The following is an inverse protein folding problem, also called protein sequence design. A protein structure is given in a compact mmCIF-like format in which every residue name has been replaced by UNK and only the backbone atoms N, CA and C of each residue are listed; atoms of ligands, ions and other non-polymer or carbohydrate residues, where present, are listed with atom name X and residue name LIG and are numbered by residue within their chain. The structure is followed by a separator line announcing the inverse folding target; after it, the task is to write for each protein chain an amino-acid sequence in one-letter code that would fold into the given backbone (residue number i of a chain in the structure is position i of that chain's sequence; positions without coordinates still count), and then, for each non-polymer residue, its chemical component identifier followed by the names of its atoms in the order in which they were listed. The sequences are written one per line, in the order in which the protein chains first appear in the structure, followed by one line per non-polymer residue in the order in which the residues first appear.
data_IF_783449171556
#
_entry.id   IF_783449171556
#
_cell.length_a   1.000
_cell.length_b   1.000
_cell.length_c   1.000
_cell.angle_alpha   90.00
_cell.angle_beta   90.00
_cell.angle_gamma   90.00
#
_symmetry.space_group_name_H-M   'P 1'
#
loop_
_entity.id
_entity.type
_entity.pdbx_description
1 polymer ?
#
# COMPACT_ATOMS: atom_id res chain seq x y z
N UNK A 1 -22.98 12.40 -25.90
CA UNK A 1 -22.64 10.85 -26.50
C UNK A 1 -21.38 10.92 -27.21
N UNK A 2 -20.70 11.70 -27.84
CA UNK A 2 -19.31 11.21 -28.10
C UNK A 2 -18.10 10.83 -27.02
N UNK A 3 -18.00 11.76 -25.84
CA UNK A 3 -17.06 10.94 -24.68
C UNK A 3 -17.43 9.70 -23.99
N UNK A 4 -18.69 8.99 -24.48
CA UNK A 4 -18.40 7.66 -24.10
C UNK A 4 -18.08 6.89 -25.21
N UNK A 5 -18.18 7.70 -26.35
CA UNK A 5 -17.23 6.56 -27.39
C UNK A 5 -15.34 6.51 -27.29
N UNK A 6 -15.40 8.32 -27.16
CA UNK A 6 -13.95 8.44 -26.37
C UNK A 6 -13.33 7.35 -25.58
N UNK A 7 -14.17 6.57 -24.81
CA UNK A 7 -13.29 5.86 -23.98
C UNK A 7 -13.53 4.37 -24.42
N UNK A 8 -13.84 3.92 -25.42
CA UNK A 8 -14.21 2.57 -26.05
C UNK A 8 -12.39 1.94 -26.29
N UNK A 9 -11.52 3.25 -26.57
CA UNK A 9 -10.15 2.34 -26.65
C UNK A 9 -9.76 2.00 -25.66
N UNK A 10 -9.95 2.87 -24.21
CA UNK A 10 -9.52 2.79 -23.04
C UNK A 10 -9.85 1.44 -22.38
N UNK A 11 -11.26 1.17 -22.75
CA UNK A 11 -11.81 -0.09 -22.35
C UNK A 11 -11.61 -1.47 -22.79
N UNK A 12 -10.74 -1.19 -23.95
CA UNK A 12 -10.51 -2.34 -24.97
C UNK A 12 -9.11 -2.94 -24.54
N UNK A 13 -8.09 -1.93 -24.13
CA UNK A 13 -6.89 -1.47 -23.78
C UNK A 13 -6.71 -2.43 -22.04
N UNK A 14 -7.61 -2.08 -21.42
CA UNK A 14 -8.29 -2.86 -19.57
C UNK A 14 -8.22 -3.84 -19.98
N UNK A 15 -9.49 -4.27 -20.84
CA UNK A 15 -9.99 -5.48 -20.96
C UNK A 15 -8.75 -6.61 -21.71
N UNK A 16 -7.86 -6.12 -22.73
CA UNK A 16 -6.53 -6.90 -22.90
C UNK A 16 -5.86 -7.11 -22.49
N UNK A 17 -5.53 -6.35 -21.59
CA UNK A 17 -4.52 -6.06 -20.11
C UNK A 17 -5.01 -7.58 -19.43
N UNK A 18 -6.51 -7.41 -19.01
CA UNK A 18 -6.83 -8.44 -18.22
C UNK A 18 -7.00 -9.97 -18.65
N UNK A 19 -7.40 -9.77 -20.54
CA UNK A 19 -7.18 -11.08 -20.98
C UNK A 19 -5.57 -11.74 -21.00
N UNK A 20 -4.46 -10.73 -21.30
CA UNK A 20 -2.78 -11.54 -21.21
C UNK A 20 -2.85 -11.70 -19.77
N UNK A 21 -3.12 -11.48 -18.80
CA UNK A 21 -3.01 -11.96 -17.31
C UNK A 21 -3.29 -13.14 -17.25
N UNK A 22 -4.45 -13.56 -17.53
CA UNK A 22 -5.38 -14.42 -17.56
C UNK A 22 -4.58 -15.54 -18.36
N UNK A 23 -4.42 -15.18 -19.69
CA UNK A 23 -3.85 -16.40 -20.77
C UNK A 23 -2.66 -16.84 -19.92
N UNK A 24 -1.86 -15.76 -19.66
CA UNK A 24 -0.20 -16.28 -18.84
C UNK A 24 -0.39 -16.83 -17.56
N UNK A 25 -1.35 -16.75 -16.82
CA UNK A 25 -1.73 -17.65 -15.74
C UNK A 25 -2.31 -18.90 -16.14
N UNK A 26 -3.01 -18.81 -17.08
CA UNK A 26 -3.38 -20.37 -17.39
C UNK A 26 -2.41 -21.34 -18.30
N UNK A 27 -1.23 -20.37 -19.10
CA UNK A 27 -0.64 -20.80 -19.48
C UNK A 27 0.57 -21.78 -18.47
N UNK A 28 0.81 -20.86 -17.48
CA UNK A 28 2.00 -21.09 -16.35
C UNK A 28 0.89 -22.43 -15.71
N UNK A 29 0.04 -22.39 -15.59
CA UNK A 29 -0.90 -23.34 -14.83
C UNK A 29 -1.11 -25.24 -15.47
N UNK A 30 -0.77 -24.91 -17.22
CA UNK A 30 -1.01 -25.80 -18.00
C UNK A 30 0.95 -26.16 -18.35
N UNK A 31 1.50 -25.65 -18.27
CA UNK A 31 3.27 -25.29 -18.36
C UNK A 31 3.14 -26.29 -17.28
N UNK A 32 2.52 -25.94 -16.19
CA UNK A 32 3.48 -26.30 -14.62
C UNK A 32 3.50 -27.82 -14.48
N UNK A 33 4.86 -28.55 -14.02
CA UNK A 33 4.85 -30.06 -13.97
C UNK A 33 4.22 -30.23 -12.55
N UNK A 34 3.39 -31.12 -12.55
CA UNK A 34 2.67 -31.48 -11.65
C UNK A 34 2.70 -32.80 -10.99
N UNK A 35 4.07 -32.17 -9.86
CA UNK A 35 4.89 -33.18 -9.37
C UNK A 35 3.85 -32.85 -8.28
N UNK A 36 3.60 -33.91 -7.40
CA UNK A 36 3.12 -34.62 -5.80
C UNK A 36 3.45 -33.57 -4.85
N UNK A 37 2.45 -32.91 -4.56
CA UNK A 37 2.11 -31.87 -3.53
C UNK A 37 2.55 -32.61 -2.20
N UNK A 38 4.22 -32.92 -1.91
CA UNK A 38 3.78 -33.04 -0.68
C UNK A 38 4.34 -32.00 0.55
N UNK A 39 3.91 -32.53 1.54
CA UNK A 39 2.96 -31.74 3.03
C UNK A 39 4.27 -30.36 2.96
N UNK A 40 5.43 -30.84 2.71
CA UNK A 40 6.61 -29.88 2.53
C UNK A 40 7.02 -28.63 2.14
N UNK A 41 5.93 -28.79 0.78
CA UNK A 41 5.89 -28.15 0.06
C UNK A 41 4.83 -27.09 -0.47
N UNK A 42 3.91 -27.40 0.34
CA UNK A 42 2.77 -26.63 0.62
C UNK A 42 2.36 -26.51 2.63
N UNK A 43 3.37 -26.37 3.10
CA UNK A 43 3.34 -26.09 4.22
C UNK A 43 4.58 -24.40 4.12
N UNK A 44 3.73 -23.59 5.21
CA UNK A 44 4.56 -21.68 5.13
C UNK A 44 5.60 -21.80 5.47
N UNK A 45 6.66 -21.36 4.58
CA UNK A 45 7.68 -21.39 4.28
C UNK A 45 8.20 -20.15 5.71
N UNK A 46 8.86 -20.73 6.02
CA UNK A 46 9.28 -19.57 7.55
C UNK A 46 10.72 -20.69 7.54
N UNK A 47 12.01 -20.55 6.68
CA UNK A 47 13.51 -20.88 6.78
C UNK A 47 13.30 -22.53 7.06
N UNK A 48 12.43 -22.77 7.06
CA UNK A 48 12.58 -24.33 7.57
C UNK A 48 12.34 -24.72 9.17
N UNK A 49 11.84 -23.08 9.60
CA UNK A 49 11.44 -23.38 11.09
C UNK A 49 9.40 -23.65 10.79
N UNK A 50 8.71 -24.20 12.21
CA UNK A 50 7.35 -24.31 12.04
C UNK A 50 7.02 -23.19 12.21
N UNK A 51 6.03 -22.33 11.60
CA UNK A 51 5.09 -20.89 11.81
C UNK A 51 4.69 -20.42 13.25
N UNK A 52 5.29 -19.84 13.68
CA UNK A 52 5.38 -19.43 15.34
C UNK A 52 4.20 -18.17 15.40
N UNK A 53 2.94 -19.19 15.58
CA UNK A 53 1.55 -18.58 16.54
C UNK A 53 0.75 -18.06 15.14
N UNK A 54 -0.37 -17.98 15.40
CA UNK A 54 -1.02 -17.20 14.50
C UNK A 54 -0.98 -15.99 13.59
N UNK A 55 -1.08 -16.54 12.63
CA UNK A 55 -0.49 -15.05 11.18
C UNK A 55 -1.29 -13.79 11.28
N UNK A 56 -2.18 -13.70 12.47
CA UNK A 56 -2.89 -12.42 12.49
C UNK A 56 -2.45 -12.18 13.76
N UNK A 57 -1.24 -11.15 13.79
CA UNK A 57 -0.39 -10.35 14.83
C UNK A 57 -0.97 -9.20 14.31
N UNK A 58 -1.60 -8.19 15.67
CA UNK A 58 -2.60 -6.89 15.31
C UNK A 58 -1.36 -5.77 14.61
N UNK A 59 -0.99 -5.56 13.31
CA UNK A 59 -0.20 -4.85 12.91
C UNK A 59 -0.49 -3.01 13.72
N UNK A 60 0.55 -2.55 14.16
CA UNK A 60 0.12 -1.25 14.99
C UNK A 60 -0.76 -0.62 14.09
N UNK A 61 -1.51 1.04 14.74
CA UNK A 61 -2.35 1.98 13.98
C UNK A 61 -1.24 2.97 13.20
N UNK A 62 0.03 2.61 13.33
CA UNK A 62 0.83 3.59 12.63
C UNK A 62 0.79 3.61 11.22
N UNK A 63 0.11 2.51 10.79
CA UNK A 63 -0.03 2.14 8.77
C UNK A 63 -1.29 3.26 8.56
N UNK A 64 -2.32 3.42 9.43
CA UNK A 64 -3.47 4.02 9.07
C UNK A 64 -3.49 5.48 9.29
N UNK A 65 -1.97 6.38 9.81
CA UNK A 65 -1.87 7.40 9.51
C UNK A 65 -0.91 8.16 8.46
N UNK A 66 -0.27 7.01 8.06
CA UNK A 66 0.70 7.38 6.53
C UNK A 66 -0.43 7.02 5.30
N UNK A 67 -1.40 6.57 5.50
CA UNK A 67 -2.53 6.29 4.84
C UNK A 67 -3.52 7.92 4.71
N UNK A 68 -3.88 8.15 5.52
CA UNK A 68 -4.60 9.33 6.25
C UNK A 68 -3.43 10.55 5.89
N UNK A 69 -2.64 10.48 5.46
CA UNK A 69 -1.63 11.58 5.01
C UNK A 69 -1.14 11.54 3.68
N UNK A 70 -1.32 10.06 2.88
CA UNK A 70 -1.54 9.70 1.55
C UNK A 70 -2.52 10.53 0.91
N UNK A 71 -4.15 10.53 1.77
CA UNK A 71 -5.16 10.55 1.01
C UNK A 71 -4.90 12.42 1.07
N UNK A 72 -4.71 12.94 2.35
CA UNK A 72 -4.52 14.06 2.54
C UNK A 72 -3.33 15.29 0.89
N UNK A 73 -2.30 14.55 0.99
CA UNK A 73 -1.08 15.03 -0.33
C UNK A 73 -2.24 14.65 -1.67
N UNK A 74 -3.41 13.39 -1.65
CA UNK A 74 -3.72 12.96 -2.95
C UNK A 74 -5.06 14.00 -3.25
N UNK A 75 -5.65 14.17 -2.26
CA UNK A 75 -6.93 15.47 -2.62
C UNK A 75 -6.01 16.68 -2.79
N UNK A 76 -4.89 17.30 -2.17
CA UNK A 76 -4.04 18.15 -2.55
C UNK A 76 -3.81 18.37 -4.45
N UNK A 77 -3.08 17.09 -4.78
CA UNK A 77 -3.07 16.91 -6.25
C UNK A 77 -4.07 17.42 -7.06
N UNK A 78 -5.21 16.49 -6.42
CA UNK A 78 -6.55 16.70 -7.51
C UNK A 78 -6.65 18.14 -7.55
N UNK A 79 -7.10 18.63 -6.02
CA UNK A 79 -7.25 20.27 -6.46
C UNK A 79 -6.29 21.10 -7.18
N UNK A 80 -5.11 20.80 -7.32
CA UNK A 80 -4.14 21.52 -7.93
C UNK A 80 -4.54 21.44 -9.55
N UNK A 81 -4.59 20.24 -9.63
CA UNK A 81 -5.07 19.61 -11.30
C UNK A 81 -6.19 20.43 -11.64
N UNK A 82 -7.32 20.66 -11.26
CA UNK A 82 -8.68 20.98 -11.00
C UNK A 82 -8.19 22.54 -11.27
N UNK A 83 -7.68 23.30 -10.65
CA UNK A 83 -7.39 24.87 -10.55
C UNK A 83 -6.52 24.93 -12.09
N UNK A 84 -5.41 24.44 -12.10
CA UNK A 84 -4.62 24.15 -13.49
C UNK A 84 -5.50 24.19 -14.62
N UNK A 85 -6.39 23.00 -14.78
CA UNK A 85 -7.18 22.61 -15.75
C UNK A 85 -8.65 23.82 -15.83
N UNK A 86 -8.27 24.58 -14.90
CA UNK A 86 -9.74 25.56 -15.04
C UNK A 86 -8.65 27.10 -15.39
N UNK A 87 -9.96 27.49 -16.80
CA UNK A 87 -9.16 28.80 -16.93
C UNK A 87 -9.38 30.40 -16.13
N UNK A 88 -8.99 29.69 -14.67
CA UNK A 88 -9.09 30.89 -13.26
C UNK A 88 -7.45 31.26 -13.40
N UNK A 89 -6.52 30.46 -13.79
CA UNK A 89 -5.18 30.87 -13.44
C UNK A 89 -4.28 31.51 -14.87
N UNK A 90 -5.14 31.44 -16.17
CA UNK A 90 -5.38 31.74 -17.45
C UNK A 90 -5.91 33.16 -17.74
N UNK A 91 -6.55 33.24 -16.68
CA UNK A 91 -7.54 34.77 -16.89
C UNK A 91 -5.62 36.28 -16.40
N UNK A 92 -5.89 36.94 -16.60
CA UNK A 92 -4.92 38.15 -16.79
C UNK A 92 -5.30 39.08 -15.76
N UNK A 93 -6.90 38.96 -15.38
CA UNK A 93 -7.20 39.57 -14.32
C UNK A 93 -6.71 39.02 -12.64
N UNK A 94 -6.49 37.53 -12.71
CA UNK A 94 -6.99 36.81 -11.87
C UNK A 94 -5.58 36.23 -11.32
N UNK A 95 -4.75 36.07 -12.12
CA UNK A 95 -3.79 34.97 -12.17
C UNK A 95 -2.44 34.97 -11.09
N UNK A 96 -2.59 36.75 -10.49
CA UNK A 96 -1.66 36.73 -9.81
C UNK A 96 -1.99 36.60 -8.27
N UNK A 97 -3.27 37.36 -7.83
CA UNK A 97 -3.90 36.67 -6.53
C UNK A 97 -4.15 34.87 -6.66
N UNK A 98 -4.62 34.54 -7.56
CA UNK A 98 -4.48 32.75 -7.47
C UNK A 98 -3.55 32.34 -7.10
N UNK A 99 -1.88 32.70 -7.95
CA UNK A 99 -1.15 32.04 -7.27
C UNK A 99 -0.40 31.78 -6.00
N UNK A 100 -0.36 33.19 -5.50
CA UNK A 100 0.21 33.40 -4.15
C UNK A 100 -1.19 32.51 -3.11
N UNK A 101 -2.16 32.55 -3.16
CA UNK A 101 -3.26 31.89 -2.25
C UNK A 101 -3.13 30.16 -2.89
N UNK A 102 -2.25 29.50 -3.66
CA UNK A 102 -2.03 28.15 -4.13
C UNK A 102 -1.01 28.13 -3.08
N UNK A 103 -0.10 28.90 -3.34
CA UNK A 103 1.33 28.75 -2.51
C UNK A 103 1.47 28.66 -1.13
N UNK A 104 0.89 29.72 -0.69
CA UNK A 104 0.34 29.44 1.12
C UNK A 104 -0.46 28.56 1.24
N UNK A 105 -1.28 27.86 0.42
CA UNK A 105 -2.36 26.85 0.78
C UNK A 105 -1.50 25.59 0.93
N UNK A 106 0.06 25.36 -0.47
CA UNK A 106 0.71 23.97 -0.61
C UNK A 106 1.73 24.74 0.93
N UNK A 107 2.33 25.66 1.47
CA UNK A 107 3.31 25.55 2.51
C UNK A 107 2.47 25.04 3.50
N UNK A 108 1.24 25.50 3.97
CA UNK A 108 0.15 25.30 4.88
C UNK A 108 -0.15 23.42 5.44
N UNK A 109 -0.29 22.78 4.09
CA UNK A 109 -0.63 21.46 3.92
C UNK A 109 0.76 20.70 4.19
N UNK A 110 1.62 21.66 3.23
CA UNK A 110 3.36 20.43 3.85
C UNK A 110 3.87 21.07 4.94
N UNK A 111 3.84 22.27 5.57
CA UNK A 111 4.01 22.15 6.53
C UNK A 111 3.07 21.33 8.11
N UNK A 112 2.03 20.99 7.85
CA UNK A 112 1.31 20.47 8.76
C UNK A 112 1.79 18.84 8.21
N UNK A 113 2.42 18.36 7.24
CA UNK A 113 2.98 16.62 7.11
C UNK A 113 4.21 16.80 7.65
N UNK A 114 4.92 17.65 7.98
CA UNK A 114 6.61 17.73 7.96
C UNK A 114 6.14 17.79 9.67
N UNK A 115 5.12 18.65 10.33
CA UNK A 115 4.50 18.52 11.78
C UNK A 115 4.70 17.00 12.04
N UNK A 116 3.72 16.69 11.43
CA UNK A 116 3.32 15.04 11.60
C UNK A 116 3.86 13.75 11.64
N UNK A 117 5.01 13.90 10.59
CA UNK A 117 6.13 13.31 10.10
C UNK A 117 6.95 13.34 11.50
N UNK A 118 7.32 13.75 12.00
CA UNK A 118 8.23 14.84 12.99
C UNK A 118 7.46 14.01 14.52
N UNK A 119 5.99 14.12 14.73
CA UNK A 119 5.49 13.34 15.78
C UNK A 119 5.47 12.31 15.63
N UNK A 120 5.62 11.23 14.74
CA UNK A 120 5.38 9.80 14.46
C UNK A 120 6.54 9.23 15.10
N UNK A 121 6.47 7.71 15.47
CA UNK A 121 7.68 7.14 16.20
C UNK A 121 8.47 6.42 15.45
N UNK A 122 9.24 6.94 14.74
CA UNK A 122 10.10 6.05 13.83
C UNK A 122 10.78 4.63 14.52
N UNK A 123 9.99 3.96 15.67
CA UNK A 123 10.58 2.75 15.79
C UNK A 123 10.13 1.63 14.86
N UNK A 124 9.01 1.57 14.65
CA UNK A 124 8.60 0.63 13.68
C UNK A 124 9.49 0.96 12.41
N UNK A 125 10.03 1.56 11.56
CA UNK A 125 10.90 1.66 10.37
C UNK A 125 11.68 1.03 10.59
N UNK A 126 12.60 0.53 11.62
CA UNK A 126 13.56 0.50 12.33
C UNK A 126 13.18 -1.61 12.06
N UNK A 127 12.03 -1.77 12.67
CA UNK A 127 11.84 -3.23 12.80
C UNK A 127 12.20 -3.43 14.30
N UNK A 128 12.85 -2.64 14.96
CA UNK A 128 13.36 -3.23 16.28
C UNK A 128 12.18 -3.80 17.27
N UNK A 129 11.02 -2.93 17.78
CA UNK A 129 9.81 -3.72 18.09
C UNK A 129 8.92 -4.74 17.77
N UNK A 130 8.82 -4.91 16.51
CA UNK A 130 8.90 -6.08 15.96
C UNK A 130 9.48 -7.38 16.72
N UNK A 131 11.28 -6.89 16.42
CA UNK A 131 12.28 -8.24 16.55
C UNK A 131 12.03 -8.48 18.46
N UNK A 132 11.57 -7.20 19.30
CA UNK A 132 11.56 -7.53 20.88
C UNK A 132 10.36 -8.23 20.65
N UNK A 133 9.02 -7.99 20.01
CA UNK A 133 8.03 -8.96 20.34
C UNK A 133 7.66 -10.66 19.40
N UNK A 134 8.82 -10.26 18.34
CA UNK A 134 8.80 -11.80 18.03
C UNK A 134 10.25 -12.60 19.09
N UNK A 135 11.19 -11.74 19.74
CA UNK A 135 12.39 -12.61 20.78
C UNK A 135 10.84 -12.65 22.16
N UNK A 136 10.44 -11.84 22.34
CA UNK A 136 9.44 -12.34 23.59
C UNK A 136 8.57 -13.36 23.26
N UNK A 137 7.53 -13.79 22.04
CA UNK A 137 6.65 -14.98 21.73
C UNK A 137 7.80 -16.41 21.79
N UNK A 138 8.95 -15.87 20.83
CA UNK A 138 9.92 -16.95 21.06
C UNK A 138 10.56 -17.33 22.16
N UNK A 139 10.79 -16.72 23.30
CA UNK A 139 10.99 -17.17 24.48
C UNK A 139 10.38 -17.67 25.31
N UNK A 140 8.66 -17.35 25.18
CA UNK A 140 7.99 -17.68 25.92
C UNK A 140 7.41 -19.09 25.84
N UNK A 141 7.74 -19.69 24.19
CA UNK A 141 7.41 -20.63 23.60
C UNK A 141 8.70 -21.91 24.06
N UNK A 142 9.93 -21.01 24.62
CA UNK A 142 10.90 -22.08 24.73
C UNK A 142 10.49 -22.28 26.52
N UNK A 143 9.83 -22.19 27.11
CA UNK A 143 9.65 -22.38 28.31
C UNK A 143 7.86 -23.27 28.22
N UNK A 144 7.18 -23.06 27.52
CA UNK A 144 6.26 -23.91 27.70
C UNK A 144 6.76 -25.31 25.83
N UNK A 145 7.46 -26.33 26.24
CA UNK A 145 7.95 -27.21 24.84
C UNK A 145 7.38 -27.95 24.55
N UNK A 146 5.84 -28.48 25.04
CA UNK A 146 5.18 -29.51 25.27
C UNK A 146 3.36 -29.45 24.80
N UNK A 147 2.74 -27.84 24.35
CA UNK A 147 1.54 -28.23 24.30
C UNK A 147 0.96 -28.32 22.64
N UNK A 148 2.22 -27.76 21.90
CA UNK A 148 1.48 -28.02 20.08
C UNK A 148 1.71 -28.88 19.23
N UNK A 149 2.16 -29.93 19.78
CA UNK A 149 2.67 -30.84 18.96
C UNK A 149 1.29 -31.67 18.32
N UNK A 150 0.65 -30.79 17.04
CA UNK A 150 -0.24 -31.32 16.68
C UNK A 150 -0.89 -31.24 15.31
N UNK A 151 -0.16 -32.32 14.47
CA UNK A 151 -0.48 -32.10 13.36
C UNK A 151 0.23 -31.54 12.01
#
# INVERSE_FOLDING_TARGET
MRLFLDFIPVLIWALLAVVLVVVMLLASWVLRPHVLQNSEKTSTYECGEEPIGPARISYPYNYFVYTVLFVVVDVMGAFLWLLSSSNILWSDATKYEVVWQVIVFMLIIMGGIGYVMKMLPQSFLNGEETLEAYRKAKAERKEEPHAAGGH
#
